data_IF_826103583888
#
_entry.id   IF_826103583888
#
_cell.length_a   1.000
_cell.length_b   1.000
_cell.length_c   1.000
_cell.angle_alpha   90.00
_cell.angle_beta   90.00
_cell.angle_gamma   90.00
#
_symmetry.space_group_name_H-M   'P 1'
#
loop_
_entity.id
_entity.type
_entity.pdbx_description
1 polymer ?
#
# COMPACT_ATOMS: atom_id res chain seq x y z
N UNK A 1 -55.14 -56.13 -28.69
CA UNK A 1 -54.60 -56.47 -27.51
C UNK A 1 -53.13 -57.10 -27.58
N UNK A 2 -52.01 -56.23 -26.70
CA UNK A 2 -52.49 -55.26 -25.78
C UNK A 2 -51.12 -54.38 -25.86
N UNK A 3 -51.28 -52.82 -25.65
CA UNK A 3 -50.55 -51.91 -25.43
C UNK A 3 -49.90 -52.18 -24.13
N UNK A 4 -48.37 -52.52 -23.40
CA UNK A 4 -48.37 -52.54 -22.22
C UNK A 4 -47.93 -50.64 -21.35
N UNK A 5 -48.75 -50.38 -21.11
CA UNK A 5 -48.89 -49.41 -21.08
C UNK A 5 -47.61 -49.66 -19.33
N UNK A 6 -46.68 -48.34 -19.83
CA UNK A 6 -45.55 -48.08 -18.23
C UNK A 6 -46.25 -47.15 -17.39
N UNK A 7 -46.67 -48.14 -16.50
CA UNK A 7 -46.80 -47.50 -14.91
C UNK A 7 -46.19 -46.35 -14.43
N UNK A 8 -46.67 -45.32 -14.07
CA UNK A 8 -46.01 -43.58 -13.43
C UNK A 8 -45.18 -43.92 -11.99
N UNK A 9 -43.85 -44.25 -12.04
CA UNK A 9 -43.10 -44.03 -10.90
C UNK A 9 -43.82 -43.13 -9.67
N UNK A 10 -44.18 -43.38 -8.45
CA UNK A 10 -44.40 -43.02 -7.44
C UNK A 10 -43.31 -41.81 -6.89
N UNK A 11 -43.88 -40.28 -7.41
CA UNK A 11 -42.18 -39.30 -6.91
C UNK A 11 -42.83 -39.35 -5.17
N UNK A 12 -41.26 -40.18 -4.99
CA UNK A 12 -41.24 -40.30 -2.97
C UNK A 12 -40.89 -38.74 -2.74
N UNK A 13 -41.71 -38.39 -1.93
CA UNK A 13 -41.90 -36.85 -0.93
C UNK A 13 -40.38 -36.32 -1.11
N UNK A 14 -40.45 -35.20 -0.81
CA UNK A 14 -39.23 -34.45 -0.67
C UNK A 14 -38.48 -34.69 0.67
N UNK A 15 -37.32 -35.10 0.52
CA UNK A 15 -36.61 -35.61 2.15
C UNK A 15 -36.60 -34.32 2.94
N UNK A 16 -37.03 -34.07 4.27
CA UNK A 16 -36.95 -32.89 5.31
C UNK A 16 -35.55 -32.44 5.12
N UNK A 17 -35.12 -31.39 4.37
CA UNK A 17 -33.69 -31.23 4.24
C UNK A 17 -33.38 -30.61 5.85
N UNK A 18 -32.69 -31.49 6.38
CA UNK A 18 -32.95 -31.29 8.40
C UNK A 18 -30.91 -30.12 8.24
N UNK A 19 -31.64 -28.97 8.02
CA UNK A 19 -30.63 -27.78 8.39
C UNK A 19 -29.93 -27.88 9.49
N UNK A 20 -28.48 -28.38 9.69
CA UNK A 20 -28.03 -28.71 11.11
C UNK A 20 -28.13 -27.20 11.17
N UNK A 21 -28.60 -26.61 12.10
CA UNK A 21 -28.00 -25.68 12.58
C UNK A 21 -26.65 -24.52 12.93
N UNK A 22 -25.41 -25.90 12.89
CA UNK A 22 -24.31 -25.73 12.86
C UNK A 22 -23.57 -25.27 11.58
N UNK A 23 -24.21 -25.50 10.08
CA UNK A 23 -24.74 -25.07 8.87
C UNK A 23 -24.86 -23.77 8.62
N UNK A 24 -25.74 -23.06 9.53
CA UNK A 24 -26.43 -22.44 9.69
C UNK A 24 -26.18 -21.18 10.46
N UNK A 25 -24.96 -21.81 11.56
CA UNK A 25 -24.76 -20.63 12.24
C UNK A 25 -22.81 -20.14 11.48
N UNK A 26 -22.21 -21.54 10.78
CA UNK A 26 -21.25 -21.68 9.91
C UNK A 26 -21.39 -20.50 8.70
N UNK A 27 -22.74 -20.61 8.22
CA UNK A 27 -23.30 -19.23 6.72
C UNK A 27 -23.87 -18.24 7.51
N UNK A 28 -24.14 -17.96 8.74
CA UNK A 28 -24.20 -16.52 9.39
C UNK A 28 -23.26 -16.09 9.97
N UNK A 29 -21.54 -16.48 10.29
CA UNK A 29 -19.98 -16.22 10.47
C UNK A 29 -20.09 -15.60 9.58
N UNK A 30 -20.73 -16.89 8.35
CA UNK A 30 -19.77 -16.66 6.62
C UNK A 30 -20.83 -15.53 5.98
N UNK A 31 -21.94 -15.09 6.32
CA UNK A 31 -22.62 -14.22 6.13
C UNK A 31 -22.56 -12.61 6.47
N UNK A 32 -22.00 -12.83 7.66
CA UNK A 32 -21.23 -11.56 8.25
C UNK A 32 -19.70 -11.24 8.42
N UNK A 33 -19.97 -12.09 6.70
CA UNK A 33 -18.67 -12.50 6.27
C UNK A 33 -18.27 -10.64 5.10
N UNK A 34 -19.18 -9.98 5.39
CA UNK A 34 -18.97 -8.40 5.11
C UNK A 34 -17.66 -7.88 5.80
N UNK A 35 -16.93 -8.66 6.89
CA UNK A 35 -15.67 -8.61 7.56
C UNK A 35 -14.53 -8.96 6.81
N UNK A 36 -14.79 -10.36 6.43
CA UNK A 36 -13.21 -10.71 5.56
C UNK A 36 -13.23 -10.02 4.41
N UNK A 37 -12.22 -8.75 4.43
CA UNK A 37 -11.92 -8.50 3.71
C UNK A 37 -11.08 -9.47 2.61
N UNK A 38 -11.31 -9.32 1.33
CA UNK A 38 -10.38 -10.35 0.69
C UNK A 38 -9.11 -10.76 0.22
N UNK A 39 -8.63 -10.49 1.59
CA UNK A 39 -7.21 -10.80 1.93
C UNK A 39 -6.44 -11.98 1.36
N UNK A 40 -6.96 -13.04 0.98
CA UNK A 40 -6.48 -14.61 0.83
C UNK A 40 -7.10 -14.83 -0.61
N UNK A 41 -8.10 -14.49 -1.36
CA UNK A 41 -9.11 -15.15 -2.45
C UNK A 41 -8.94 -13.73 -3.58
N UNK A 42 -9.32 -14.09 -4.70
CA UNK A 42 -9.63 -13.79 -5.92
C UNK A 42 -10.99 -12.56 -5.43
N UNK A 43 -10.87 -11.21 -5.76
CA UNK A 43 -11.56 -10.42 -5.73
C UNK A 43 -12.88 -10.50 -6.89
N UNK A 44 -14.07 -10.77 -6.49
CA UNK A 44 -15.37 -10.98 -7.64
C UNK A 44 -15.97 -9.53 -8.24
N UNK A 45 -16.13 -9.84 -9.64
CA UNK A 45 -16.34 -8.61 -10.14
C UNK A 45 -17.13 -7.43 -9.01
N UNK A 46 -18.13 -8.10 -8.44
CA UNK A 46 -18.99 -7.21 -7.91
C UNK A 46 -18.65 -6.37 -6.93
N UNK A 47 -17.42 -6.69 -6.71
CA UNK A 47 -16.41 -6.12 -5.36
C UNK A 47 -15.74 -4.79 -5.95
N UNK A 48 -15.26 -4.78 -7.94
CA UNK A 48 -14.27 -3.82 -8.19
C UNK A 48 -15.43 -2.46 -8.50
N UNK A 49 -15.99 -1.81 -7.55
CA UNK A 49 -17.28 -0.71 -7.83
C UNK A 49 -16.43 0.27 -7.43
N UNK A 50 -15.10 0.47 -6.91
CA UNK A 50 -14.63 1.79 -6.91
C UNK A 50 -14.24 2.51 -7.96
N UNK A 51 -14.20 3.91 -8.03
CA UNK A 51 -13.91 4.43 -9.12
C UNK A 51 -12.48 4.40 -9.08
N UNK A 52 -11.56 4.97 -10.35
CA UNK A 52 -10.13 4.64 -11.14
C UNK A 52 -9.40 5.92 -9.77
N UNK A 53 -10.28 7.00 -9.41
CA UNK A 53 -9.78 8.12 -9.10
C UNK A 53 -9.69 7.89 -7.46
N UNK A 54 -10.44 7.59 -7.03
CA UNK A 54 -10.83 6.62 -5.50
C UNK A 54 -9.36 5.70 -5.39
N UNK A 55 -9.56 4.49 -5.90
CA UNK A 55 -8.17 3.88 -5.91
C UNK A 55 -6.96 4.44 -5.77
N UNK A 56 -6.69 5.20 -7.43
CA UNK A 56 -5.26 6.16 -7.00
C UNK A 56 -5.05 6.82 -5.91
N UNK A 57 -6.04 7.69 -5.53
CA UNK A 57 -5.94 8.52 -4.40
C UNK A 57 -5.78 7.63 -3.09
N UNK A 58 -6.50 6.79 -2.66
CA UNK A 58 -6.36 5.64 -1.92
C UNK A 58 -4.71 4.73 -1.39
N UNK A 59 -4.11 4.96 -3.12
CA UNK A 59 -2.60 4.13 -3.03
C UNK A 59 -2.02 5.38 -3.28
N UNK A 60 -1.95 6.63 -3.66
CA UNK A 60 -1.35 7.98 -3.35
C UNK A 60 -1.21 8.26 -1.58
N UNK A 61 -2.39 8.12 -1.45
CA UNK A 61 -2.15 8.14 0.35
C UNK A 61 -1.60 6.58 1.02
N UNK A 62 -1.55 5.97 0.70
CA UNK A 62 -0.73 5.02 1.20
C UNK A 62 0.94 5.14 0.90
N UNK A 63 0.96 5.42 0.08
CA UNK A 63 2.57 6.37 -0.68
C UNK A 63 2.90 7.07 0.07
N UNK A 64 2.10 8.07 1.00
CA UNK A 64 2.44 9.71 1.69
C UNK A 64 2.38 9.30 3.07
N UNK A 65 3.53 8.51 3.26
CA UNK A 65 4.16 7.88 4.63
C UNK A 65 5.21 8.93 4.98
N UNK A 66 5.68 9.15 6.34
CA UNK A 66 6.42 10.46 6.53
C UNK A 66 7.99 9.69 6.66
N UNK A 67 8.14 8.55 6.57
CA UNK A 67 9.34 7.93 6.18
C UNK A 67 10.13 8.22 5.03
N UNK A 68 9.19 8.03 4.19
CA UNK A 68 10.56 8.34 3.38
C UNK A 68 10.87 9.62 2.86
N UNK A 69 9.65 11.13 3.57
CA UNK A 69 10.71 12.10 4.22
C UNK A 69 11.60 12.12 4.47
N UNK A 70 11.73 11.66 5.48
CA UNK A 70 13.32 10.98 6.31
C UNK A 70 14.16 10.97 5.53
N UNK A 71 14.13 9.31 4.92
CA UNK A 71 14.74 8.57 3.96
C UNK A 71 15.45 9.69 3.12
N UNK A 72 14.41 10.59 2.26
CA UNK A 72 14.91 11.34 1.58
C UNK A 72 15.76 12.37 1.94
N UNK A 73 15.14 13.16 3.14
CA UNK A 73 16.24 14.18 3.79
C UNK A 73 17.40 13.69 3.89
N UNK A 74 17.54 12.35 4.45
CA UNK A 74 19.11 11.94 4.99
C UNK A 74 19.86 11.23 3.90
N UNK A 75 18.98 11.07 2.76
CA UNK A 75 20.06 10.51 1.59
C UNK A 75 20.48 12.39 1.21
N UNK A 76 19.60 13.32 1.41
CA UNK A 76 20.25 14.79 0.85
C UNK A 76 20.85 15.17 1.62
N UNK A 77 21.47 14.96 2.88
CA UNK A 77 22.53 15.16 4.15
C UNK A 77 23.34 14.31 3.92
N UNK A 78 23.15 13.15 3.33
CA UNK A 78 24.28 12.16 3.83
C UNK A 78 25.33 12.45 2.24
N UNK A 79 24.60 12.23 1.25
CA UNK A 79 25.40 12.59 -0.07
C UNK A 79 25.35 13.12 -0.82
N UNK A 80 24.68 14.53 -0.55
CA UNK A 80 24.12 15.80 -1.25
C UNK A 80 23.47 15.69 -1.86
N UNK A 81 23.26 16.88 -2.44
CA UNK A 81 22.34 17.00 -3.85
C UNK A 81 22.09 16.70 -4.75
N UNK A 82 23.58 16.70 -6.05
CA UNK A 82 23.36 16.25 -6.92
C UNK A 82 23.27 14.76 -6.63
N UNK A 83 23.81 14.04 -5.74
CA UNK A 83 24.11 12.55 -6.03
C UNK A 83 22.59 12.09 -5.22
N UNK A 84 22.19 12.52 -3.95
CA UNK A 84 20.52 11.88 -3.64
C UNK A 84 19.44 12.83 -4.78
N UNK A 85 19.29 13.70 -5.63
CA UNK A 85 18.62 13.85 -6.79
C UNK A 85 18.74 12.65 -7.51
N UNK A 86 19.79 12.19 -8.18
CA UNK A 86 20.32 11.88 -9.53
C UNK A 86 19.04 9.95 -9.04
N UNK A 87 19.80 9.81 -7.71
CA UNK A 87 19.81 8.55 -6.93
C UNK A 87 18.34 8.36 -7.06
N UNK A 88 17.65 9.08 -6.28
CA UNK A 88 16.09 9.20 -5.97
C UNK A 88 15.25 9.05 -7.67
N UNK A 89 15.96 9.80 -9.23
CA UNK A 89 15.39 9.72 -10.22
C UNK A 89 15.48 7.92 -10.86
N UNK A 90 16.81 7.89 -10.55
CA UNK A 90 16.57 6.69 -11.40
C UNK A 90 16.09 5.47 -10.20
N UNK A 91 16.16 5.30 -9.18
CA UNK A 91 15.40 4.56 -8.60
C UNK A 91 14.02 4.13 -8.74
N UNK A 92 13.54 6.21 -8.63
CA UNK A 92 11.88 6.05 -9.24
C UNK A 92 12.01 5.52 -11.03
N UNK A 93 12.85 5.44 -11.51
CA UNK A 93 12.93 5.33 -12.96
C UNK A 93 12.67 3.75 -12.95
N UNK A 94 13.83 2.93 -12.17
CA UNK A 94 13.71 1.49 -12.14
C UNK A 94 12.66 0.74 -11.55
N UNK A 95 11.98 1.50 -10.48
CA UNK A 95 10.49 1.21 -10.05
C UNK A 95 9.37 0.92 -10.58
N UNK A 96 9.48 2.48 -11.39
CA UNK A 96 8.19 2.43 -12.34
C UNK A 96 8.65 1.46 -13.57
N UNK A 97 9.33 1.24 -14.22
CA UNK A 97 9.53 0.40 -15.11
C UNK A 97 9.20 -0.88 -14.96
N UNK A 98 9.70 -1.26 -13.74
CA UNK A 98 9.50 -2.62 -12.74
C UNK A 98 7.93 -3.18 -12.70
N UNK A 99 7.18 -1.47 -11.99
CA UNK A 99 6.34 -2.04 -11.50
C UNK A 99 5.15 -1.60 -12.65
N UNK A 100 5.36 -1.21 -13.77
CA UNK A 100 4.32 -1.33 -14.83
C UNK A 100 3.76 -2.49 -14.98
N UNK A 101 4.82 -3.60 -15.85
CA UNK A 101 4.17 -4.28 -15.75
C UNK A 101 3.20 -5.56 -14.88
N UNK A 102 4.05 -5.52 -13.42
CA UNK A 102 3.45 -6.16 -12.79
C UNK A 102 1.84 -5.23 -12.32
N UNK A 103 1.61 -4.33 -12.27
CA UNK A 103 0.06 -3.19 -12.30
C UNK A 103 -0.54 -3.46 -13.30
N UNK A 104 -0.21 -3.69 -14.40
CA UNK A 104 -1.19 -3.78 -15.15
C UNK A 104 -1.48 -5.44 -15.76
N UNK A 105 -0.64 -6.50 -15.21
CA UNK A 105 -0.98 -7.84 -15.21
C UNK A 105 -1.99 -8.05 -13.71
N UNK A 106 -1.38 -7.54 -12.67
CA UNK A 106 -2.13 -7.07 -11.50
C UNK A 106 -3.90 -6.79 -11.76
N UNK A 107 -4.02 -5.55 -11.87
CA UNK A 107 -5.16 -5.06 -12.82
C UNK A 107 -6.02 -5.84 -13.45
N UNK A 108 -5.39 -6.51 -14.57
CA UNK A 108 -6.44 -7.21 -15.51
C UNK A 108 -6.70 -8.07 -15.02
N UNK A 109 -5.86 -9.47 -14.49
CA UNK A 109 -6.78 -10.55 -13.66
C UNK A 109 -6.85 -10.46 -12.58
N UNK A 110 -7.30 -9.28 -11.94
CA UNK A 110 -7.20 -9.32 -10.34
C UNK A 110 -6.45 -10.56 -9.39
N UNK A 111 -5.47 -10.36 -9.80
CA UNK A 111 -3.81 -11.34 -9.10
C UNK A 111 -3.52 -10.18 -7.52
N UNK A 112 -3.63 -10.97 -6.42
CA UNK A 112 -2.80 -10.54 -5.84
C UNK A 112 -1.29 -10.79 -5.60
N UNK A 113 -0.71 -10.02 -5.01
CA UNK A 113 0.78 -10.55 -4.88
C UNK A 113 1.35 -11.71 -4.86
N UNK A 114 0.90 -12.38 -4.18
CA UNK A 114 0.94 -13.82 -3.94
C UNK A 114 0.50 -14.86 -4.99
N UNK A 115 -0.68 -14.56 -5.69
CA UNK A 115 -0.81 -15.26 -7.21
C UNK A 115 -0.27 -15.09 -7.76
N UNK A 116 0.40 -13.66 -8.18
CA UNK A 116 1.81 -13.59 -8.83
C UNK A 116 3.33 -14.42 -8.58
N UNK A 117 3.25 -14.45 -7.62
CA UNK A 117 4.63 -14.94 -7.26
C UNK A 117 4.34 -16.30 -7.31
N UNK A 118 3.36 -17.07 -6.95
CA UNK A 118 3.16 -18.16 -7.47
C UNK A 118 2.88 -18.77 -9.44
N UNK A 119 2.17 -17.88 -10.22
CA UNK A 119 2.28 -17.93 -11.70
C UNK A 119 3.27 -17.49 -12.48
N UNK A 120 4.10 -16.68 -11.24
CA UNK A 120 5.80 -16.69 -12.04
C UNK A 120 6.98 -17.89 -11.60
N UNK A 121 6.17 -18.96 -11.22
CA UNK A 121 6.96 -20.19 -11.28
C UNK A 121 7.81 -20.69 -9.72
N UNK A 122 7.59 -19.73 -8.26
CA UNK A 122 7.62 -19.95 -7.26
C UNK A 122 6.95 -21.01 -6.73
N UNK A 123 5.28 -21.40 -7.62
CA UNK A 123 4.75 -22.68 -6.85
C UNK A 123 4.63 -22.05 -5.51
N UNK A 124 4.05 -22.83 -5.00
CA UNK A 124 3.10 -22.72 -3.44
C UNK A 124 3.89 -22.58 -2.35
N UNK A 125 5.16 -23.14 -2.07
CA UNK A 125 6.25 -22.98 -1.34
C UNK A 125 7.03 -21.89 -1.75
N UNK A 126 7.16 -21.29 -3.00
CA UNK A 126 7.99 -20.11 -2.73
C UNK A 126 6.93 -18.87 -2.66
N UNK A 127 5.97 -18.73 -2.76
CA UNK A 127 4.65 -18.26 -2.35
C UNK A 127 4.84 -17.94 -0.57
N UNK A 128 4.89 -19.22 -0.19
CA UNK A 128 4.65 -19.21 0.98
C UNK A 128 6.18 -18.41 1.72
N UNK A 129 7.07 -18.49 1.27
CA UNK A 129 8.53 -17.74 1.46
C UNK A 129 8.36 -15.98 1.61
N UNK A 130 7.91 -15.76 0.44
CA UNK A 130 7.83 -14.46 0.28
C UNK A 130 6.57 -13.45 0.74
N UNK A 131 5.44 -14.12 1.14
CA UNK A 131 4.65 -13.41 1.96
C UNK A 131 5.18 -12.59 3.46
N UNK A 132 5.76 -13.48 4.14
CA UNK A 132 6.62 -13.18 5.56
C UNK A 132 7.43 -11.57 5.03
N UNK A 133 8.08 -12.27 3.96
CA UNK A 133 9.51 -10.97 3.52
C UNK A 133 8.66 -9.99 4.03
N UNK A 134 7.42 -10.18 2.74
CA UNK A 134 6.28 -8.69 2.66
C UNK A 134 6.18 -8.15 3.72
N UNK A 135 5.40 -9.37 4.90
CA UNK A 135 4.85 -8.84 6.01
C UNK A 135 6.14 -8.05 6.99
N UNK A 136 6.76 -8.52 7.08
CA UNK A 136 8.47 -8.09 7.69
C UNK A 136 9.04 -6.70 7.00
N UNK A 137 9.06 -6.26 5.78
CA UNK A 137 8.85 -5.05 5.35
C UNK A 137 7.60 -4.31 6.02
N UNK A 138 6.51 -4.37 5.88
CA UNK A 138 5.23 -3.83 6.28
C UNK A 138 5.63 -3.30 7.85
N UNK A 139 5.92 -4.18 8.86
CA UNK A 139 6.26 -4.52 9.87
C UNK A 139 7.52 -3.09 9.99
N UNK A 140 8.76 -3.18 9.40
CA UNK A 140 9.10 -2.44 9.50
C UNK A 140 8.93 -0.61 9.10
N UNK A 141 8.24 -0.93 8.19
CA UNK A 141 7.41 0.57 8.03
C UNK A 141 6.62 0.95 9.11
N UNK A 142 5.71 0.07 9.82
CA UNK A 142 4.91 0.37 11.01
C UNK A 142 5.53 0.56 12.12
N UNK A 143 6.96 0.10 12.34
CA UNK A 143 7.86 0.70 13.63
C UNK A 143 7.99 2.14 13.47
N UNK A 144 8.69 2.43 12.33
CA UNK A 144 9.65 3.44 12.08
C UNK A 144 8.44 4.99 11.22
N UNK A 145 7.13 4.48 11.21
CA UNK A 145 5.95 5.48 11.39
C UNK A 145 5.77 5.72 12.96
N UNK A 146 5.79 4.86 13.44
CA UNK A 146 5.68 4.84 15.04
C UNK A 146 6.47 5.75 15.88
N UNK A 147 7.67 5.72 15.33
CA UNK A 147 8.98 6.16 15.79
C UNK A 147 9.00 7.49 15.08
N UNK A 148 8.78 8.14 13.95
CA UNK A 148 8.66 9.41 13.30
C UNK A 148 7.25 9.87 14.35
N UNK A 149 6.11 9.54 14.50
CA UNK A 149 5.20 10.05 15.45
C UNK A 149 5.48 10.47 16.62
N UNK A 150 6.57 9.49 17.53
CA UNK A 150 7.04 9.26 18.92
C UNK A 150 8.09 10.70 18.60
N UNK A 151 8.61 10.39 17.89
CA UNK A 151 9.64 12.35 18.23
C UNK A 151 8.82 13.48 17.48
N UNK A 152 7.61 12.86 16.83
CA UNK A 152 6.81 14.44 16.89
C UNK A 152 5.97 14.69 18.05
N UNK A 153 5.68 14.05 19.16
CA UNK A 153 5.14 14.20 20.13
C UNK A 153 6.35 14.82 20.71
N UNK A 154 7.23 14.08 20.87
CA UNK A 154 8.91 14.82 21.45
C UNK A 154 8.88 16.43 21.49
N UNK A 155 9.34 16.75 20.15
CA UNK A 155 9.47 17.75 19.39
C UNK A 155 8.37 18.56 19.80
N UNK A 156 6.86 18.24 19.69
CA UNK A 156 5.46 19.66 20.09
C UNK A 156 5.24 19.54 21.16
N UNK A 157 5.77 18.62 22.46
CA UNK A 157 5.00 18.83 23.76
C UNK A 157 5.78 18.23 24.73
N UNK A 158 7.11 17.92 24.41
CA UNK A 158 8.07 17.57 25.47
C UNK A 158 7.90 15.68 25.99
N UNK A 159 7.22 15.05 25.20
CA UNK A 159 6.86 13.42 25.36
C UNK A 159 7.97 12.85 25.38
N UNK A 160 8.41 11.86 26.48
CA UNK A 160 9.47 11.25 25.91
C UNK A 160 9.28 9.83 25.14
N UNK A 161 10.03 9.95 24.31
CA UNK A 161 9.88 8.81 22.97
C UNK A 161 8.97 7.39 23.59
N UNK A 162 9.57 7.03 24.83
CA UNK A 162 9.33 5.71 25.19
C UNK A 162 7.69 5.76 25.80
N UNK A 163 7.15 6.93 26.51
CA UNK A 163 5.54 7.25 26.50
C UNK A 163 5.46 7.75 25.01
N UNK A 164 5.65 8.13 23.68
CA UNK A 164 5.15 8.63 22.45
C UNK A 164 4.92 6.93 21.89
N UNK A 165 5.55 6.56 21.71
CA UNK A 165 5.43 5.12 21.64
C UNK A 165 4.16 4.43 21.90
N UNK A 166 3.76 4.33 23.71
CA UNK A 166 2.74 3.97 23.85
C UNK A 166 1.53 4.62 23.59
N UNK A 167 1.38 5.94 23.80
CA UNK A 167 0.32 6.80 23.29
C UNK A 167 0.03 6.54 21.73
N UNK A 168 0.70 6.61 20.94
CA UNK A 168 0.46 6.16 19.56
C UNK A 168 -0.20 5.00 19.23
N UNK A 169 0.32 3.90 19.96
CA UNK A 169 -0.24 2.01 20.10
C UNK A 169 -1.51 2.51 20.70
N UNK A 170 -1.64 2.93 21.70
CA UNK A 170 -3.13 3.16 22.45
C UNK A 170 -4.20 3.92 21.28
N UNK A 171 -3.51 4.56 20.36
CA UNK A 171 -4.53 5.14 19.44
C UNK A 171 -4.95 4.68 18.06
N UNK A 172 -3.89 4.23 17.63
CA UNK A 172 -3.46 3.14 16.17
C UNK A 172 -4.18 2.14 16.13
N UNK A 173 -3.77 1.29 17.52
CA UNK A 173 -4.42 -0.02 17.18
C UNK A 173 -6.00 -0.13 17.13
N UNK A 174 -6.47 0.52 18.87
CA UNK A 174 -7.58 0.49 18.08
C UNK A 174 -8.58 1.24 16.85
N UNK A 175 -7.82 2.46 16.33
CA UNK A 175 -8.17 2.83 15.02
C UNK A 175 -8.20 1.86 13.93
N UNK A 176 -7.55 1.25 13.95
CA UNK A 176 -6.48 0.15 12.87
C UNK A 176 -8.02 -0.96 13.08
N UNK A 177 -8.26 -1.42 14.34
CA UNK A 177 -9.51 -2.66 13.96
C UNK A 177 -10.83 -2.29 14.04
N UNK A 178 -11.24 -0.87 13.32
CA UNK A 178 -12.00 -0.11 12.46
C UNK A 178 -12.62 -0.59 11.32
N UNK A 179 -10.92 -0.89 10.67
CA UNK A 179 -10.95 -1.57 9.15
C UNK A 179 -11.00 -0.53 8.57
N UNK A 180 -10.92 -0.59 6.98
CA UNK A 180 -10.73 0.48 5.91
C UNK A 180 -12.02 1.48 5.83
N UNK A 181 -12.76 1.08 6.14
CA UNK A 181 -14.31 1.95 6.21
C UNK A 181 -14.00 3.11 7.29
N UNK A 182 -13.75 2.78 8.26
CA UNK A 182 -13.37 4.04 9.22
C UNK A 182 -11.46 4.90 8.96
N UNK A 183 -11.02 4.25 8.57
CA UNK A 183 -9.79 4.77 8.24
C UNK A 183 -9.95 5.55 7.11
N UNK A 184 -10.72 5.38 5.72
CA UNK A 184 -10.92 6.27 4.89
C UNK A 184 -11.96 7.62 5.10
N UNK A 185 -12.94 7.62 6.22
CA UNK A 185 -13.18 8.46 6.70
C UNK A 185 -12.75 9.07 7.27
N UNK A 186 -11.82 8.75 8.04
CA UNK A 186 -10.63 9.97 8.87
C UNK A 186 -9.86 10.70 7.45
N UNK A 187 -9.28 9.58 6.62
CA UNK A 187 -9.00 9.75 5.81
C UNK A 187 -9.09 11.46 4.91
N UNK A 188 -9.86 11.44 5.06
CA UNK A 188 -10.90 12.53 3.54
C UNK A 188 -10.93 13.86 4.57
N UNK A 189 -10.97 13.91 5.89
CA UNK A 189 -10.53 14.75 6.61
C UNK A 189 -9.15 15.29 7.02
N UNK A 190 -8.56 14.41 7.31
CA UNK A 190 -6.56 14.30 7.40
C UNK A 190 -6.11 14.93 6.26
N UNK A 191 -6.69 14.38 5.28
CA UNK A 191 -5.38 14.58 3.90
C UNK A 191 -5.56 16.40 3.36
N UNK A 192 -6.66 16.81 3.30
CA UNK A 192 -7.03 18.42 3.17
C UNK A 192 -5.72 19.08 4.14
N UNK A 193 -5.74 18.48 5.45
CA UNK A 193 -4.99 19.08 6.46
C UNK A 193 -3.30 19.31 6.27
N UNK A 194 -3.15 17.78 5.92
CA UNK A 194 -1.81 17.03 5.60
C UNK A 194 -1.37 17.76 4.78
N UNK A 195 -2.16 18.02 3.91
CA UNK A 195 -1.55 18.69 1.95
C UNK A 195 -1.45 20.05 2.80
N UNK A 196 -1.98 20.59 3.37
CA UNK A 196 -2.21 22.28 3.71
C UNK A 196 -0.67 21.93 4.82
N UNK A 197 -0.41 21.40 5.91
CA UNK A 197 0.63 20.93 6.56
C UNK A 197 1.95 20.71 6.29
N UNK A 198 2.00 20.08 4.96
CA UNK A 198 2.76 19.59 4.08
C UNK A 198 3.98 20.58 3.16
N UNK A 199 2.37 21.73 2.45
CA UNK A 199 3.09 23.13 1.97
C UNK A 199 3.45 23.95 2.74
N UNK A 200 2.74 24.47 4.51
CA UNK A 200 2.92 25.73 4.61
C UNK A 200 4.28 25.67 5.37
N UNK A 201 5.34 24.44 5.68
CA UNK A 201 6.80 24.79 5.80
C UNK A 201 7.21 25.62 4.81
N UNK A 202 7.48 24.82 3.39
CA UNK A 202 8.18 25.62 2.09
C UNK A 202 7.85 27.06 2.06
N UNK A 203 6.20 27.21 2.05
CA UNK A 203 5.90 28.60 1.81
C UNK A 203 6.94 29.85 2.88
N UNK A 204 6.66 28.99 4.44
CA UNK A 204 7.69 29.92 5.53
C UNK A 204 8.97 30.19 5.02
N UNK A 205 9.62 29.04 4.54
CA UNK A 205 10.81 28.91 3.78
C UNK A 205 11.50 29.70 2.69
N UNK A 206 10.58 29.66 2.08
CA UNK A 206 10.85 30.29 0.52
C UNK A 206 10.28 31.91 0.65
N UNK A 207 9.60 32.37 1.64
CA UNK A 207 9.66 33.99 2.21
C UNK A 207 10.36 33.90 3.25
N UNK A 208 10.86 33.46 3.85
CA UNK A 208 12.28 33.93 5.21
C UNK A 208 13.44 33.92 3.83
N UNK A 209 13.54 32.82 3.08
CA UNK A 209 15.32 32.66 2.10
C UNK A 209 14.95 32.79 1.14
N UNK A 210 14.82 33.65 0.67
CA UNK A 210 14.12 33.18 -1.38
C UNK A 210 15.50 33.09 -1.94
N UNK A 211 17.01 32.76 -1.08
CA UNK A 211 17.83 32.12 -2.20
C UNK A 211 17.95 30.93 -1.67
N UNK A 212 16.89 29.86 -0.76
CA UNK A 212 17.34 28.81 -0.09
C UNK A 212 17.59 27.66 -1.30
N UNK A 213 16.95 27.83 -2.54
CA UNK A 213 17.05 27.04 -3.53
C UNK A 213 18.34 26.68 -4.44
N UNK A 214 19.06 28.08 -4.30
CA UNK A 214 20.75 28.31 -4.90
C UNK A 214 21.21 27.41 -3.37
N UNK A 215 21.17 27.77 -2.61
CA UNK A 215 21.69 26.47 -1.30
C UNK A 215 21.98 25.05 -1.21
N UNK A 216 20.25 24.90 -1.52
CA UNK A 216 20.09 23.64 -1.58
C UNK A 216 20.75 22.82 -2.98
N UNK A 217 20.74 23.61 -4.36
CA UNK A 217 21.48 22.81 -5.12
C UNK A 217 22.60 22.26 -4.90
N UNK A 218 23.75 23.89 -4.46
CA UNK A 218 24.99 23.87 -4.22
C UNK A 218 25.07 23.03 -2.62
N UNK A 219 24.30 22.23 -2.15
CA UNK A 219 24.45 21.20 -1.03
C UNK A 219 25.30 20.23 -1.40
N UNK A 220 26.51 20.63 -0.33
CA UNK A 220 27.43 18.81 -0.61
C UNK A 220 27.07 18.11 0.37
N UNK A 221 26.05 17.72 1.47
CA UNK A 221 26.66 16.79 2.21
C UNK A 221 27.01 17.41 3.49
N UNK A 222 26.92 16.40 4.50
CA UNK A 222 27.39 16.35 5.52
C UNK A 222 28.77 16.80 5.89
N UNK A 223 29.33 15.71 5.02
CA UNK A 223 30.66 15.80 4.62
C UNK A 223 31.96 16.65 3.92
N UNK A 224 30.99 17.90 3.74
CA UNK A 224 31.25 18.78 2.74
C UNK A 224 31.81 18.39 1.45
N UNK A 225 31.79 17.48 0.97
CA UNK A 225 32.15 16.72 -0.05
C UNK A 225 31.61 16.40 -1.36
N UNK A 226 30.07 16.91 -1.68
CA UNK A 226 29.12 16.12 -2.69
C UNK A 226 28.48 17.06 -3.60
N UNK A 227 29.24 18.30 -3.45
CA UNK A 227 28.69 19.68 -4.58
C UNK A 227 29.27 18.66 -6.11
N UNK A 228 29.37 18.12 -6.58
CA UNK A 228 29.64 16.97 -7.54
C UNK A 228 29.44 15.82 -7.39
N UNK A 229 29.05 15.05 -8.53
CA UNK A 229 29.07 13.97 -8.88
C UNK A 229 29.79 12.79 -8.52
N UNK A 230 29.70 11.95 -7.76
CA UNK A 230 30.27 10.67 -7.47
C UNK A 230 29.65 9.12 -7.34
N UNK A 231 29.91 8.69 -7.91
CA UNK A 231 29.50 7.61 -8.69
C UNK A 231 29.30 6.54 -7.57
N UNK A 232 29.98 6.73 -6.44
CA UNK A 232 30.23 5.77 -4.93
C UNK A 232 28.60 6.08 -4.43
N UNK A 233 28.69 7.74 -3.85
CA UNK A 233 27.81 8.13 -3.43
C UNK A 233 26.15 8.08 -4.05
N UNK A 234 26.24 8.33 -5.25
CA UNK A 234 24.89 7.81 -6.03
C UNK A 234 24.69 6.27 -6.21
N UNK A 235 25.90 5.36 -6.03
CA UNK A 235 25.24 4.03 -5.76
C UNK A 235 24.63 3.65 -4.32
N UNK A 236 25.32 4.05 -3.36
CA UNK A 236 25.16 4.24 -2.28
C UNK A 236 23.69 4.50 -1.65
N UNK A 237 23.33 6.00 -1.76
CA UNK A 237 21.96 6.47 -2.35
C UNK A 237 21.19 5.30 -3.04
N UNK A 238 21.52 5.53 -4.09
CA UNK A 238 20.86 3.99 -4.69
C UNK A 238 20.44 2.81 -4.08
N UNK A 239 20.98 2.07 -3.36
CA UNK A 239 21.14 1.32 -2.64
C UNK A 239 19.69 0.94 -1.77
N UNK A 240 19.81 2.36 -0.92
CA UNK A 240 18.92 2.82 -0.09
C UNK A 240 17.21 2.64 -0.60
N UNK A 241 17.44 3.49 -1.91
CA UNK A 241 16.23 3.74 -3.12
C UNK A 241 15.64 2.71 -3.32
N UNK A 242 16.48 1.50 -3.74
CA UNK A 242 16.19 0.16 -4.38
C UNK A 242 15.43 -0.64 -3.39
N UNK A 243 15.68 -0.72 -2.23
CA UNK A 243 15.21 -1.08 -1.19
C UNK A 243 13.42 -1.06 -0.72
N UNK A 244 13.48 0.05 -1.30
CA UNK A 244 11.80 0.58 -1.15
C UNK A 244 10.83 -0.38 -1.97
N UNK A 245 11.99 -1.02 -3.55
CA UNK A 245 11.07 -1.21 -4.44
C UNK A 245 10.03 -2.55 -3.87
N UNK A 246 10.17 -3.36 -2.34
CA UNK A 246 9.11 -4.37 -1.89
C UNK A 246 7.99 -3.66 -1.41
N UNK A 247 7.57 -2.03 -1.79
CA UNK A 247 6.39 -1.75 -1.91
C UNK A 247 5.70 -2.11 -2.75
N UNK A 248 5.85 -2.37 -3.72
CA UNK A 248 4.78 -3.09 -4.59
C UNK A 248 4.22 -4.08 -4.54
N UNK A 249 4.54 -4.51 -3.65
CA UNK A 249 3.60 -5.74 -3.13
C UNK A 249 2.45 -5.40 -2.71
N UNK A 250 2.57 -4.53 -1.91
CA UNK A 250 0.75 -3.70 -1.26
C UNK A 250 0.34 -2.26 -2.32
N UNK A 251 1.20 -1.91 -3.49
CA UNK A 251 0.21 -1.25 -4.71
C UNK A 251 -0.24 -2.49 -5.07
N UNK A 252 0.07 -3.60 -5.68
CA UNK A 252 -0.64 -4.60 -6.59
C UNK A 252 -1.72 -5.19 -5.61
N UNK A 253 -1.80 -5.14 -4.13
CA UNK A 253 -3.16 -5.50 -3.64
C UNK A 253 -4.11 -4.65 -3.39
N UNK A 254 -3.58 -2.81 -3.79
CA UNK A 254 -5.01 -2.73 -4.43
C UNK A 254 -5.14 -2.41 -5.68
N UNK A 255 -4.84 -2.43 -6.50
CA UNK A 255 -4.79 -2.77 -8.24
C UNK A 255 -5.90 -3.96 -8.24
N UNK A 256 -5.80 -4.74 -7.69
CA UNK A 256 -6.85 -6.07 -7.45
C UNK A 256 -8.75 -5.56 -7.29
N UNK A 257 -8.65 -4.46 -6.83
CA UNK A 257 -9.92 -4.00 -6.66
C UNK A 257 -10.04 -2.60 -8.07
N UNK A 258 -9.12 -2.71 -8.74
CA UNK A 258 -9.52 -2.18 -9.93
C UNK A 258 -10.60 -2.02 -11.18
N UNK A 259 -11.39 -1.36 -11.32
CA UNK A 259 -12.46 -1.83 -12.01
C UNK A 259 -11.90 -2.53 -13.40
N UNK A 260 -12.83 -3.32 -14.25
CA UNK A 260 -12.82 -4.18 -15.03
C UNK A 260 -12.65 -3.15 -16.23
N UNK A 261 -11.89 -3.38 -17.12
CA UNK A 261 -11.54 -2.71 -18.48
C UNK A 261 -12.35 -1.81 -19.45
N UNK A 262 -12.97 -0.79 -19.16
CA UNK A 262 -14.27 -0.52 -20.03
C UNK A 262 -13.91 -0.39 -21.44
N UNK A 263 -14.98 -1.03 -22.02
CA UNK A 263 -14.45 -0.77 -23.75
C UNK A 263 -14.63 0.41 -24.12
N UNK A 264 -14.95 1.54 -23.97
CA UNK A 264 -15.35 2.52 -24.11
C UNK A 264 -13.71 3.93 -24.23
N UNK A 265 -13.06 3.32 -22.97
CA UNK A 265 -11.92 4.59 -22.78
C UNK A 265 -10.85 3.59 -22.39
N UNK A 266 -10.17 2.82 -22.72
CA UNK A 266 -8.78 2.46 -23.24
C UNK A 266 -7.81 2.97 -22.55
N UNK A 267 -8.20 4.14 -22.66
CA UNK A 267 -6.35 4.96 -22.65
C UNK A 267 -6.36 5.37 -21.03
N UNK A 268 -7.59 5.67 -20.07
CA UNK A 268 -7.25 6.11 -18.89
C UNK A 268 -6.94 4.96 -17.68
N UNK A 269 -6.68 3.63 -18.40
CA UNK A 269 -6.70 2.63 -17.88
C UNK A 269 -4.37 2.30 -17.85
N UNK A 270 -4.35 3.08 -18.49
CA UNK A 270 -2.94 3.36 -18.40
C UNK A 270 -2.07 4.13 -17.94
#
# INVERSE_FOLDING_TARGET
MTDAALEPHPTAPPAPQRVVKVRRDYNSWVAQESLEDYALRYTPQSFRKWSELRVANTAFGAASFLVLEAVGATLLVQYGFVNAFWAILATGLIIALAGWPIAVYAARHGLDMDLLTRGAGFGYLGSTITSPIYASFTFIFFALEAAVMAYALDLAFDVPPAWGYLVCAVVVLPLVTHGVTAIGRLQVWTQPLWIAMLVLPYVYVFRAHPHALAGLWAYPGEDGRGGVFDVLKFGSAMTVGIALMTQMGEQADYLRFMPARPAANRRRWW
#
